data_IF_919418050301
#
_entry.id   IF_919418050301
#
_cell.length_a   1.000
_cell.length_b   1.000
_cell.length_c   1.000
_cell.angle_alpha   90.00
_cell.angle_beta   90.00
_cell.angle_gamma   90.00
#
_symmetry.space_group_name_H-M   'P 1'
#
loop_
_entity.id
_entity.type
_entity.pdbx_description
1 polymer ?
#
# COMPACT_ATOMS: atom_id res chain seq x y z
N UNK A 1 -1.68 20.77 -21.49
CA UNK A 1 -2.31 19.57 -21.73
C UNK A 1 -2.25 18.73 -20.77
N UNK A 2 -3.45 18.29 -20.05
CA UNK A 2 -3.33 17.29 -18.97
C UNK A 2 -2.70 15.85 -19.19
N UNK A 3 -1.69 15.04 -18.93
CA UNK A 3 -1.67 13.88 -19.22
C UNK A 3 -2.51 13.15 -19.06
N UNK A 4 -2.85 12.49 -20.37
CA UNK A 4 -4.06 11.71 -20.16
C UNK A 4 -4.34 10.28 -19.19
N UNK A 5 -3.07 10.03 -19.29
CA UNK A 5 -2.70 8.48 -18.40
C UNK A 5 -1.81 8.50 -17.49
N UNK A 6 -1.16 9.55 -16.76
CA UNK A 6 0.25 9.27 -16.31
C UNK A 6 0.23 9.19 -14.36
N UNK A 7 0.37 7.43 -14.19
CA UNK A 7 0.10 7.69 -13.02
C UNK A 7 1.47 8.12 -12.12
N UNK A 8 1.08 9.39 -11.49
CA UNK A 8 2.08 10.38 -10.74
C UNK A 8 3.19 8.77 -10.60
N UNK A 9 3.01 7.99 -9.86
CA UNK A 9 4.49 7.14 -9.25
C UNK A 9 4.49 5.95 -10.22
N UNK A 10 4.65 7.06 -11.54
CA UNK A 10 4.92 5.49 -12.66
C UNK A 10 6.64 5.88 -12.74
N UNK A 11 7.26 5.02 -11.72
CA UNK A 11 8.89 4.76 -11.64
C UNK A 11 9.39 3.60 -12.63
N UNK A 12 9.97 4.02 -13.70
CA UNK A 12 10.19 3.20 -14.93
C UNK A 12 11.84 3.09 -14.75
N UNK A 13 12.29 3.55 -13.44
CA UNK A 13 13.97 2.90 -13.27
C UNK A 13 14.35 1.52 -12.64
N UNK A 14 15.51 1.58 -12.66
CA UNK A 14 15.86 0.13 -11.94
C UNK A 14 15.37 -0.59 -10.67
N UNK A 15 14.55 -1.05 -10.84
CA UNK A 15 14.54 -1.67 -9.47
C UNK A 15 14.96 -3.16 -8.79
N UNK A 16 15.63 -2.12 -7.22
CA UNK A 16 16.02 -2.76 -6.62
C UNK A 16 15.25 -3.13 -5.74
N UNK A 17 15.02 -4.40 -5.40
CA UNK A 17 14.24 -5.26 -4.18
C UNK A 17 14.61 -4.96 -2.73
N UNK A 18 16.04 -4.77 -2.85
CA UNK A 18 16.84 -4.58 -1.68
C UNK A 18 16.09 -3.86 -0.63
N UNK A 19 15.04 -2.75 -1.12
CA UNK A 19 15.44 -1.66 -0.04
C UNK A 19 13.87 -2.55 1.10
N UNK A 20 12.95 -3.21 0.31
CA UNK A 20 12.35 -4.62 1.23
C UNK A 20 13.26 -4.90 2.76
N UNK A 21 14.26 -5.00 2.33
CA UNK A 21 15.29 -5.50 3.52
C UNK A 21 15.49 -4.60 4.63
N UNK A 22 15.54 -3.16 3.48
CA UNK A 22 15.87 -1.61 4.42
C UNK A 22 14.53 -1.59 5.03
N UNK A 23 13.37 -1.60 4.59
CA UNK A 23 12.27 -1.50 5.02
C UNK A 23 11.77 -2.38 6.03
N UNK A 24 11.99 -3.75 6.09
CA UNK A 24 11.88 -4.36 6.82
C UNK A 24 12.27 -3.82 8.72
N UNK A 25 13.76 -3.58 8.28
CA UNK A 25 14.22 -3.41 9.22
C UNK A 25 14.46 -1.76 10.04
N UNK A 26 14.06 -0.85 9.00
CA UNK A 26 13.43 0.65 9.83
C UNK A 26 12.05 0.60 10.49
N UNK A 27 11.35 -0.33 9.73
CA UNK A 27 10.01 -1.12 10.71
C UNK A 27 10.27 -1.44 12.02
N UNK A 28 11.23 -2.38 11.97
CA UNK A 28 11.77 -3.01 13.45
C UNK A 28 12.65 -2.13 14.15
N UNK A 29 13.17 -1.34 13.86
CA UNK A 29 13.88 -0.45 14.93
C UNK A 29 12.72 0.68 15.41
N UNK A 30 11.92 1.79 14.37
CA UNK A 30 10.69 2.31 14.97
C UNK A 30 10.19 1.89 15.86
N UNK A 31 9.99 0.49 15.51
CA UNK A 31 8.70 -0.15 16.45
C UNK A 31 9.09 -0.65 17.83
N UNK A 32 10.66 -1.22 17.67
CA UNK A 32 11.18 -1.49 19.08
C UNK A 32 11.97 -0.40 20.22
N UNK A 33 11.87 0.80 19.28
CA UNK A 33 12.12 2.51 19.73
C UNK A 33 11.38 3.37 20.48
N UNK A 34 9.93 3.33 19.74
CA UNK A 34 9.50 4.22 20.05
C UNK A 34 7.63 3.60 19.85
N UNK A 35 7.72 2.10 19.81
CA UNK A 35 6.12 1.89 19.43
C UNK A 35 5.49 2.05 18.21
N UNK A 36 4.51 1.60 18.09
CA UNK A 36 2.98 1.59 17.00
C UNK A 36 2.79 2.67 16.84
N UNK A 37 2.96 3.75 17.92
CA UNK A 37 2.06 4.90 17.89
C UNK A 37 3.09 5.87 16.75
N UNK A 38 4.30 5.40 16.72
CA UNK A 38 4.83 7.03 15.97
C UNK A 38 5.11 5.89 14.46
N UNK A 39 5.36 4.64 14.50
CA UNK A 39 5.17 4.20 13.68
C UNK A 39 3.98 4.23 12.51
N UNK A 40 3.05 4.47 12.92
CA UNK A 40 1.47 4.63 12.54
C UNK A 40 1.68 6.29 11.81
N UNK A 41 1.96 6.92 12.85
CA UNK A 41 2.34 8.49 12.19
C UNK A 41 3.17 8.78 10.84
N UNK A 42 4.64 7.72 11.10
CA UNK A 42 5.34 8.21 9.72
C UNK A 42 4.49 7.52 9.00
N UNK A 43 3.68 6.19 8.88
CA UNK A 43 3.17 5.76 7.57
C UNK A 43 1.76 6.81 6.99
N UNK A 44 1.17 7.37 8.29
CA UNK A 44 0.36 8.85 8.25
C UNK A 44 1.25 9.97 6.98
N UNK A 45 2.16 10.12 7.74
CA UNK A 45 2.66 11.10 7.46
C UNK A 45 3.28 10.57 5.11
N UNK A 46 3.86 9.71 5.17
CA UNK A 46 3.59 8.54 3.82
C UNK A 46 2.31 9.06 2.98
N UNK A 47 1.12 8.53 3.31
CA UNK A 47 -0.18 9.17 2.96
C UNK A 47 -0.16 10.12 2.46
N UNK A 48 -0.12 11.29 3.08
CA UNK A 48 -0.83 12.88 2.93
C UNK A 48 0.68 13.83 2.00
N UNK A 49 1.72 13.40 2.45
CA UNK A 49 3.19 13.87 2.22
C UNK A 49 3.47 13.15 0.52
N UNK A 50 3.80 11.96 0.63
CA UNK A 50 4.41 11.15 -0.46
C UNK A 50 3.23 10.91 -1.40
N UNK A 51 2.11 10.38 -1.26
CA UNK A 51 1.13 9.96 -1.74
C UNK A 51 0.47 10.97 -1.78
N UNK A 52 0.45 12.18 -1.46
CA UNK A 52 -0.11 13.59 -2.10
C UNK A 52 -1.47 13.39 -2.77
N UNK A 53 -0.93 13.14 -4.28
CA UNK A 53 -1.70 13.11 -5.31
C UNK A 53 -2.94 12.20 -5.46
N UNK A 54 -2.57 10.80 -4.59
CA UNK A 54 -3.80 9.59 -4.82
C UNK A 54 -4.51 10.34 -3.93
N UNK A 55 -4.63 10.49 -2.36
CA UNK A 55 -5.16 11.00 -1.54
C UNK A 55 -6.33 12.32 -1.96
N UNK A 56 -5.96 13.45 -3.07
CA UNK A 56 -6.10 14.51 -4.01
C UNK A 56 -7.43 14.03 -4.26
N UNK A 57 -6.84 12.96 -5.62
CA UNK A 57 -8.15 12.39 -6.17
C UNK A 57 -8.96 11.52 -5.44
N UNK A 58 -8.54 10.47 -4.31
CA UNK A 58 -9.87 10.06 -3.48
C UNK A 58 -10.96 10.97 -2.73
N UNK A 59 -10.21 11.96 -2.10
CA UNK A 59 -11.01 13.07 -1.67
C UNK A 59 -11.92 13.72 -2.71
N UNK A 60 -11.80 13.82 -4.30
CA UNK A 60 -12.47 14.20 -5.35
C UNK A 60 -13.62 13.27 -5.61
N UNK A 61 -13.53 12.14 -5.23
CA UNK A 61 -13.75 10.86 -5.48
C UNK A 61 -13.96 9.78 -6.37
N UNK A 62 -12.35 10.00 -6.99
CA UNK A 62 -11.73 9.35 -8.29
C UNK A 62 -10.47 8.28 -7.59
N UNK A 63 -10.91 7.17 -7.27
CA UNK A 63 -9.97 5.98 -7.08
C UNK A 63 -9.21 5.25 -8.35
N UNK A 64 -9.31 5.59 -9.53
CA UNK A 64 -8.15 5.02 -10.40
C UNK A 64 -6.64 5.32 -10.15
N UNK A 65 -6.33 6.21 -10.10
CA UNK A 65 -4.59 6.61 -9.28
C UNK A 65 -4.35 5.53 -8.45
N UNK A 66 -5.08 5.27 -7.14
CA UNK A 66 -4.88 4.40 -5.92
C UNK A 66 -4.74 2.93 -6.88
N UNK A 67 -5.67 2.45 -7.92
CA UNK A 67 -6.14 1.41 -8.58
C UNK A 67 -4.87 0.99 -9.92
N UNK A 68 -4.49 2.37 -9.99
CA UNK A 68 -3.33 2.48 -11.02
C UNK A 68 -2.09 2.10 -10.77
N UNK A 69 -2.26 2.90 -9.27
CA UNK A 69 -0.69 2.56 -8.08
C UNK A 69 -0.46 0.96 -8.01
N UNK A 70 -1.63 0.40 -7.44
CA UNK A 70 -1.60 -1.00 -7.05
C UNK A 70 -0.91 -1.68 -7.93
N UNK A 71 -1.68 -1.29 -9.02
CA UNK A 71 -1.38 -2.36 -10.37
C UNK A 71 0.19 -2.31 -10.89
N UNK A 72 0.53 -1.46 -10.81
CA UNK A 72 2.29 -0.26 -11.63
C UNK A 72 2.61 -1.50 -10.24
N UNK A 73 2.97 -1.22 -9.11
CA UNK A 73 4.07 -1.93 -8.18
C UNK A 73 4.09 -3.81 -8.09
N UNK A 74 2.44 -3.93 -8.37
CA UNK A 74 2.58 -5.27 -7.86
C UNK A 74 2.84 -5.64 -9.21
N UNK A 75 2.35 -5.38 -10.32
CA UNK A 75 3.33 -6.10 -11.72
C UNK A 75 4.90 -5.93 -11.48
N UNK A 76 5.48 -4.88 -11.25
CA UNK A 76 6.77 -4.71 -11.44
C UNK A 76 7.73 -5.25 -10.56
N UNK A 77 7.19 -5.53 -9.13
CA UNK A 77 8.08 -6.15 -8.46
C UNK A 77 7.66 -8.36 -8.53
N UNK A 78 6.34 -8.08 -9.51
CA UNK A 78 6.23 -10.04 -9.98
C UNK A 78 5.24 -10.31 -8.79
N UNK A 79 4.32 -9.47 -7.64
CA UNK A 79 3.75 -10.12 -7.19
C UNK A 79 2.42 -10.80 -7.87
N UNK A 80 1.86 -12.32 -6.81
CA UNK A 80 0.88 -12.57 -7.32
C UNK A 80 -0.55 -11.78 -6.68
N UNK A 81 -1.79 -11.46 -7.84
CA UNK A 81 -2.44 -10.80 -7.50
C UNK A 81 -3.59 -10.72 -8.26
N UNK A 82 -4.51 -10.40 -7.56
CA UNK A 82 -6.12 -9.97 -8.61
C UNK A 82 -6.50 -8.48 -8.27
N UNK A 83 -7.14 -7.60 -9.07
CA UNK A 83 -8.33 -7.02 -8.77
C UNK A 83 -9.86 -7.01 -9.61
N UNK A 84 -10.46 -6.33 -8.70
CA UNK A 84 -11.84 -6.87 -9.44
C UNK A 84 -12.83 -5.58 -8.54
N UNK A 85 -13.45 -5.50 -9.78
CA UNK A 85 -14.64 -4.42 -9.53
C UNK A 85 -15.95 -4.60 -8.96
N UNK A 86 -16.90 -4.20 -8.08
CA UNK A 86 -18.46 -4.94 -8.10
C UNK A 86 -19.36 -4.08 -6.99
N UNK A 87 -19.72 -3.21 -8.05
CA UNK A 87 -20.34 -1.97 -7.61
C UNK A 87 -19.44 -0.91 -7.19
N UNK A 88 -19.90 -0.31 -6.11
CA UNK A 88 -19.05 0.87 -5.43
C UNK A 88 -17.74 0.34 -4.69
N UNK A 89 -17.70 -1.21 -4.61
CA UNK A 89 -15.97 -1.53 -4.33
C UNK A 89 -15.56 -2.39 -4.94
N UNK A 90 -14.53 -1.93 -4.93
CA UNK A 90 -12.71 -2.20 -5.56
C UNK A 90 -11.81 -3.10 -4.68
N UNK A 91 -11.73 -4.25 -4.46
CA UNK A 91 -10.78 -5.09 -3.89
C UNK A 91 -9.60 -5.65 -4.64
N UNK A 92 -8.29 -5.56 -4.22
CA UNK A 92 -7.35 -6.38 -4.62
C UNK A 92 -7.21 -7.38 -3.73
N UNK A 93 -6.80 -8.75 -3.96
CA UNK A 93 -6.44 -9.63 -3.35
C UNK A 93 -5.10 -10.01 -4.03
N UNK A 94 -4.48 -9.99 -2.48
CA UNK A 94 -2.53 -10.20 -2.77
C UNK A 94 -2.42 -12.07 -2.50
N UNK A 95 -2.17 -12.52 -3.53
CA UNK A 95 -1.82 -14.13 -3.29
C UNK A 95 -0.94 -14.50 -2.86
N UNK A 96 0.31 -13.53 -3.10
CA UNK A 96 1.57 -13.54 -2.89
C UNK A 96 2.55 -12.51 -2.80
N UNK A 97 2.85 -11.51 -1.93
CA UNK A 97 3.42 -10.31 -1.31
C UNK A 97 4.47 -10.31 -1.87
N UNK A 98 4.93 -9.29 -2.95
CA UNK A 98 6.46 -9.75 -3.42
C UNK A 98 7.15 -9.22 -2.65
N UNK A 99 7.07 -8.19 -1.32
CA UNK A 99 8.05 -8.25 -0.45
C UNK A 99 8.31 -9.29 0.57
N UNK A 100 7.24 -9.60 0.90
CA UNK A 100 7.45 -10.58 1.99
C UNK A 100 8.06 -12.11 1.77
N UNK A 101 7.50 -12.65 0.11
CA UNK A 101 8.27 -13.65 -0.59
C UNK A 101 9.64 -13.25 -1.13
N UNK A 102 10.65 -11.63 -0.91
CA UNK A 102 11.67 -11.78 -1.08
C UNK A 102 12.94 -12.11 0.06
N UNK A 103 11.56 -11.13 1.21
CA UNK A 103 12.45 -11.52 2.81
C UNK A 103 12.80 -12.67 2.95
N UNK A 104 11.80 -13.95 2.89
CA UNK A 104 11.96 -14.98 2.90
C UNK A 104 12.43 -15.74 2.58
N UNK A 105 12.85 -15.30 0.91
CA UNK A 105 13.50 -16.16 -0.13
C UNK A 105 15.14 -16.08 0.34
N UNK A 106 15.00 -15.10 1.03
CA UNK A 106 16.65 -15.06 1.67
C UNK A 106 16.82 -14.91 2.72
N UNK A 107 15.94 -16.06 3.63
CA UNK A 107 15.96 -16.32 5.19
C UNK A 107 16.04 -14.66 5.80
N UNK A 108 15.55 -14.01 5.60
CA UNK A 108 15.62 -12.46 6.24
C UNK A 108 13.96 -12.78 7.18
N UNK A 109 14.24 -12.58 8.50
CA UNK A 109 12.69 -12.62 9.32
C UNK A 109 11.61 -11.23 8.74
N UNK A 110 10.55 -11.99 8.97
CA UNK A 110 9.87 -10.29 8.74
C UNK A 110 8.99 -10.04 9.93
N UNK A 111 9.41 -8.55 10.43
CA UNK A 111 9.07 -7.95 11.52
C UNK A 111 7.37 -8.24 11.73
N UNK A 112 6.87 -8.68 12.67
CA UNK A 112 5.90 -9.20 12.81
C UNK A 112 4.83 -7.34 12.38
N UNK A 113 5.60 -6.39 12.38
CA UNK A 113 4.53 -5.03 12.11
C UNK A 113 4.83 -4.83 10.56
N UNK A 114 5.66 -5.63 9.89
CA UNK A 114 5.51 -5.61 8.45
C UNK A 114 4.53 -5.03 7.53
N UNK A 115 3.17 -5.97 7.97
CA UNK A 115 2.65 -5.14 7.00
C UNK A 115 1.43 -4.00 7.77
N UNK A 116 1.66 -3.50 8.54
CA UNK A 116 1.12 -2.22 9.02
C UNK A 116 1.13 -1.14 8.45
N UNK A 117 2.56 -0.94 7.48
CA UNK A 117 2.92 -0.42 6.85
C UNK A 117 1.53 0.05 5.79
N UNK A 118 1.51 -1.32 5.27
CA UNK A 118 0.02 -1.07 3.84
C UNK A 118 -1.18 -0.49 4.76
N UNK A 119 -1.93 -1.12 5.81
CA UNK A 119 -2.89 -0.68 6.89
C UNK A 119 -2.70 0.38 6.87
N UNK A 120 -1.84 1.14 7.89
CA UNK A 120 -1.98 2.91 8.11
C UNK A 120 -1.80 3.55 6.91
N UNK A 121 -0.78 3.28 6.30
CA UNK A 121 -0.98 4.08 4.64
C UNK A 121 -2.50 3.84 4.02
N UNK A 122 -3.08 2.86 4.02
CA UNK A 122 -4.78 2.65 3.51
C UNK A 122 -5.69 3.40 4.23
N UNK A 123 -5.30 3.22 5.58
CA UNK A 123 -6.36 4.16 6.57
C UNK A 123 -5.65 5.73 6.11
N UNK A 124 -4.90 6.15 6.44
CA UNK A 124 -4.56 7.38 5.92
C UNK A 124 -5.15 8.14 4.91
N UNK A 125 -5.19 7.25 3.87
CA UNK A 125 -5.16 7.62 2.34
C UNK A 125 -6.90 7.71 2.37
N UNK A 126 -7.57 7.52 3.44
CA UNK A 126 -9.12 7.27 2.98
C UNK A 126 -9.73 8.67 4.48
N UNK A 127 -8.78 9.12 4.76
CA UNK A 127 -8.85 10.49 5.68
C UNK A 127 -9.27 11.34 4.95
N UNK A 128 -10.75 11.84 5.40
CA UNK A 128 -11.73 13.11 4.33
C UNK A 128 -12.26 12.96 3.32
N UNK A 129 -12.51 11.70 3.00
CA UNK A 129 -12.38 11.33 1.74
C UNK A 129 -13.67 10.38 1.53
N UNK A 130 -14.82 10.41 0.86
CA UNK A 130 -16.04 9.58 0.68
C UNK A 130 -15.62 8.10 0.37
N UNK A 131 -14.39 7.67 1.28
CA UNK A 131 -14.16 6.22 0.94
C UNK A 131 -13.64 5.73 2.15
N UNK A 132 -14.02 3.81 2.14
CA UNK A 132 -13.21 3.47 3.64
C UNK A 132 -11.99 2.88 2.37
N UNK A 133 -11.10 2.66 2.72
CA UNK A 133 -10.23 1.34 2.55
C UNK A 133 -9.54 0.48 3.60
N UNK A 134 -10.06 -0.57 3.85
CA UNK A 134 -9.70 -1.50 4.26
C UNK A 134 -8.56 -2.47 3.99
N UNK A 135 -7.48 -2.92 4.93
CA UNK A 135 -6.68 -4.31 4.79
C UNK A 135 -6.74 -5.55 5.56
N UNK A 136 -6.96 -6.50 5.30
CA UNK A 136 -7.45 -7.46 6.09
C UNK A 136 -6.51 -8.39 5.87
N UNK A 137 -5.08 -8.41 6.75
CA UNK A 137 -3.84 -9.69 6.68
C UNK A 137 -4.04 -11.01 7.02
N UNK A 138 -4.40 -11.82 5.79
CA UNK A 138 -4.62 -13.32 6.09
C UNK A 138 -3.61 -14.07 6.66
N UNK A 139 -2.04 -13.65 7.01
CA UNK A 139 -1.01 -14.30 6.94
C UNK A 139 -0.27 -15.49 6.01
N UNK A 140 1.21 -14.77 5.91
CA UNK A 140 1.73 -15.82 4.72
C UNK A 140 1.77 -15.02 3.43
N UNK A 141 2.06 -13.69 3.90
CA UNK A 141 1.99 -12.85 2.95
C UNK A 141 0.82 -12.60 1.66
N UNK A 142 -0.38 -12.94 2.59
CA UNK A 142 -1.37 -12.68 1.45
C UNK A 142 -2.15 -11.86 2.51
N UNK A 143 -3.11 -10.72 1.68
CA UNK A 143 -3.87 -10.08 2.44
C UNK A 143 -5.01 -9.38 1.42
N UNK A 144 -6.20 -9.27 1.47
CA UNK A 144 -7.14 -8.09 1.21
C UNK A 144 -7.20 -7.08 0.94
N UNK A 145 -7.39 -6.29 0.13
CA UNK A 145 -7.33 -4.77 0.41
C UNK A 145 -8.95 -4.43 -0.11
N UNK A 146 -9.57 -3.58 0.04
CA UNK A 146 -10.85 -2.91 -0.28
C UNK A 146 -11.06 -1.89 -0.18
N UNK A 147 -11.30 -0.46 -1.49
CA UNK A 147 -11.84 0.71 -1.24
C UNK A 147 -13.44 0.41 -1.12
N UNK A 148 -13.97 1.07 -0.50
CA UNK A 148 -15.36 0.73 -0.29
C UNK A 148 -16.22 2.67 -0.20
N UNK A 149 -17.08 2.81 -1.17
CA UNK A 149 -17.54 4.40 -0.53
C UNK A 149 -18.39 3.97 0.21
N UNK A 150 -18.46 5.13 1.09
CA UNK A 150 -18.93 5.28 2.96
C UNK A 150 -20.31 5.93 2.26
N UNK A 151 -21.52 5.33 3.11
CA UNK A 151 -23.05 5.46 3.11
C UNK A 151 -22.73 7.33 3.18
N UNK A 152 -23.77 7.42 2.30
CA UNK A 152 -23.96 9.17 2.35
C UNK A 152 -24.86 9.40 3.74
#
# INVERSE_FOLDING_TARGET
MKNPSGLRYRETGPLHRDFHRTTNGTIAYLRKRYGLGLLDEVFRRVAHDVYHSIHEDLKRGDTEQLVAHWRHFMRREKGRFAIRRRGDTIQMTVHECPAIAYLRGRGIPVDPAFCRQTIAVNEALSEATPFAITTEVLGEGRCVQTIRRRPS
#
